data_IF_279238493543
#
_entry.id   IF_279238493543
#
_cell.length_a   1.000
_cell.length_b   1.000
_cell.length_c   1.000
_cell.angle_alpha   90.00
_cell.angle_beta   90.00
_cell.angle_gamma   90.00
#
_symmetry.space_group_name_H-M   'P 1'
#
loop_
_entity.id
_entity.type
_entity.pdbx_description
1 polymer ?
#
# COMPACT_ATOMS: atom_id res chain seq x y z
N UNK A 1 5.30 8.53 5.40
CA UNK A 1 5.92 8.60 6.42
C UNK A 1 7.76 7.55 5.80
N UNK A 2 8.30 7.20 6.73
CA UNK A 2 9.49 7.45 6.23
C UNK A 2 10.32 5.77 6.82
N UNK A 3 10.50 4.54 6.52
CA UNK A 3 11.16 3.66 6.78
C UNK A 3 11.97 3.78 8.55
N UNK A 4 12.57 3.77 9.11
CA UNK A 4 13.85 3.47 9.73
C UNK A 4 14.84 3.99 9.38
N UNK A 5 15.38 2.99 9.25
CA UNK A 5 17.25 3.23 8.30
C UNK A 5 16.55 4.56 7.18
N UNK A 6 15.64 4.99 6.30
CA UNK A 6 15.18 5.85 5.45
C UNK A 6 15.36 4.97 4.03
N UNK A 7 15.61 3.75 3.94
CA UNK A 7 15.37 3.12 2.82
C UNK A 7 14.20 3.82 2.17
N UNK A 8 13.08 3.35 2.59
CA UNK A 8 11.70 3.50 1.97
C UNK A 8 10.88 4.85 2.66
N UNK A 9 10.24 4.94 1.67
CA UNK A 9 9.42 5.95 2.58
C UNK A 9 8.10 5.42 1.45
N UNK A 10 6.87 5.83 2.12
CA UNK A 10 5.38 6.02 1.88
C UNK A 10 5.23 7.66 1.40
N UNK A 11 3.95 7.57 0.84
CA UNK A 11 3.39 8.88 0.59
C UNK A 11 2.55 9.12 -0.35
N UNK A 12 1.87 10.37 -0.57
CA UNK A 12 1.16 10.57 -2.10
C UNK A 12 2.24 11.04 -3.29
N UNK A 13 1.78 10.20 -4.36
CA UNK A 13 2.76 10.76 -5.58
C UNK A 13 1.71 11.11 -6.73
N UNK A 14 2.22 11.58 -7.96
CA UNK A 14 1.56 11.74 -9.31
C UNK A 14 2.50 11.39 -10.65
N UNK A 15 2.23 9.86 -10.89
CA UNK A 15 3.23 9.25 -11.73
C UNK A 15 2.62 10.51 -12.97
N UNK A 16 3.87 10.76 -13.94
CA UNK A 16 3.62 11.55 -15.28
C UNK A 16 3.34 12.99 -14.99
N UNK A 17 2.37 12.93 -15.64
CA UNK A 17 1.50 14.63 -15.84
C UNK A 17 -0.04 13.92 -15.67
N UNK A 18 -0.41 12.63 -15.26
CA UNK A 18 -1.93 12.29 -14.89
C UNK A 18 -2.74 12.98 -14.22
N UNK A 19 -2.81 14.09 -13.42
CA UNK A 19 -2.93 14.56 -12.50
C UNK A 19 -4.11 13.94 -11.25
N UNK A 20 -3.66 12.71 -11.80
CA UNK A 20 -4.25 11.25 -10.49
C UNK A 20 -3.39 11.37 -9.75
N UNK A 21 -3.67 11.07 -8.21
CA UNK A 21 -3.53 10.76 -7.14
C UNK A 21 -3.19 9.68 -6.54
N UNK A 22 -1.82 8.94 -6.00
CA UNK A 22 -1.76 7.66 -5.50
C UNK A 22 -1.03 7.18 -4.29
N UNK A 23 -1.49 6.65 -3.53
CA UNK A 23 -0.43 6.26 -2.51
C UNK A 23 0.42 5.24 -2.50
N UNK A 24 1.80 5.38 -2.34
CA UNK A 24 2.56 4.47 -2.94
C UNK A 24 4.04 4.00 -1.82
N UNK A 25 4.71 3.21 -2.05
CA UNK A 25 6.04 2.88 -1.65
C UNK A 25 7.14 3.18 -2.63
N UNK A 26 7.87 3.89 -2.08
CA UNK A 26 9.00 4.36 -3.05
C UNK A 26 10.53 3.77 -2.66
N UNK A 27 11.84 3.35 -3.03
CA UNK A 27 13.31 3.99 -2.72
C UNK A 27 13.33 5.35 -2.35
N UNK A 28 13.60 5.47 -1.37
CA UNK A 28 14.12 6.79 -0.69
C UNK A 28 14.86 7.48 -1.13
N UNK A 29 16.13 6.53 -1.59
CA UNK A 29 17.45 7.35 -1.78
C UNK A 29 18.30 7.06 -2.90
N UNK A 30 16.85 5.93 -3.98
CA UNK A 30 17.77 6.44 -5.61
C UNK A 30 17.04 7.44 -6.21
N UNK A 31 17.53 7.99 -7.34
CA UNK A 31 17.07 8.96 -7.78
C UNK A 31 16.07 8.36 -9.17
N UNK A 32 15.08 9.32 -9.18
CA UNK A 32 14.15 8.81 -9.81
C UNK A 32 12.79 7.97 -8.95
N UNK A 33 11.48 8.75 -8.61
CA UNK A 33 11.03 8.00 -7.60
C UNK A 33 10.48 6.64 -8.03
N UNK A 34 11.61 5.50 -7.97
CA UNK A 34 10.93 4.09 -8.32
C UNK A 34 9.77 3.55 -7.14
N UNK A 35 8.89 3.61 -7.61
CA UNK A 35 7.53 3.02 -7.11
C UNK A 35 7.55 1.43 -6.83
N UNK A 36 7.81 0.95 -5.60
CA UNK A 36 7.13 -0.73 -4.82
C UNK A 36 5.95 -1.27 -4.83
N UNK A 37 5.52 -0.44 -4.74
CA UNK A 37 3.54 -1.01 -4.13
C UNK A 37 3.06 0.63 -3.88
N UNK A 38 1.47 0.28 -4.31
CA UNK A 38 0.43 1.46 -5.27
C UNK A 38 -0.77 0.75 -4.08
N UNK A 39 -1.34 1.47 -3.35
CA UNK A 39 -2.53 1.04 -2.85
C UNK A 39 -4.01 1.05 -3.80
N UNK A 40 -4.17 2.21 -3.59
CA UNK A 40 -5.31 2.74 -4.42
C UNK A 40 -5.17 2.96 -6.23
N UNK A 41 -4.26 1.55 -6.78
CA UNK A 41 -3.82 1.34 -8.34
C UNK A 41 -5.17 1.63 -9.01
N UNK A 42 -6.32 1.17 -9.20
CA UNK A 42 -7.33 0.99 -9.40
C UNK A 42 -8.36 1.93 -9.42
N UNK A 43 -8.05 2.77 -7.91
CA UNK A 43 -9.47 3.75 -7.58
C UNK A 43 -8.57 4.90 -7.19
N UNK A 44 -7.64 6.25 -8.18
CA UNK A 44 -7.08 6.97 -8.25
C UNK A 44 -7.85 8.07 -7.82
N UNK A 45 -7.22 9.05 -6.85
CA UNK A 45 -7.55 10.09 -5.95
C UNK A 45 -7.21 11.61 -7.04
N UNK A 46 -8.51 11.93 -7.59
CA UNK A 46 -8.40 13.32 -8.46
C UNK A 46 -8.38 14.34 -7.92
N UNK A 47 -8.49 14.63 -6.49
CA UNK A 47 -7.48 15.59 -6.26
C UNK A 47 -7.27 15.63 -4.82
N UNK A 48 -5.99 16.00 -4.61
CA UNK A 48 -5.14 15.87 -3.33
C UNK A 48 -4.83 16.62 -2.49
N UNK A 49 -5.82 17.57 -2.71
CA UNK A 49 -5.93 18.52 -1.83
C UNK A 49 -7.48 18.09 -0.42
N UNK A 50 -7.08 17.67 0.57
CA UNK A 50 -8.19 17.39 1.42
C UNK A 50 -7.99 15.82 1.03
N UNK A 51 -7.21 14.95 0.58
CA UNK A 51 -7.08 13.92 0.36
C UNK A 51 -5.87 13.25 1.34
N UNK A 52 -6.39 12.43 2.04
CA UNK A 52 -5.93 11.96 3.26
C UNK A 52 -5.61 10.11 2.98
N UNK A 53 -4.52 9.96 3.80
CA UNK A 53 -3.79 8.42 4.48
C UNK A 53 -4.11 8.28 6.22
N UNK A 54 -5.21 7.79 6.02
CA UNK A 54 -5.53 7.70 7.12
C UNK A 54 -6.25 6.05 7.87
N UNK A 55 -5.61 5.70 9.45
CA UNK A 55 -5.73 4.62 10.32
C UNK A 55 -7.50 4.90 10.62
N UNK A 56 -8.68 4.02 10.25
CA UNK A 56 -9.72 4.74 10.73
C UNK A 56 -10.17 3.68 12.03
N UNK A 57 -10.93 3.87 12.75
CA UNK A 57 -11.35 3.53 13.78
C UNK A 57 -11.57 1.87 13.81
N UNK A 58 -12.07 1.53 12.79
CA UNK A 58 -12.52 -0.13 12.57
C UNK A 58 -11.34 -0.82 11.69
N UNK A 59 -9.67 0.12 12.60
CA UNK A 59 -8.55 -0.65 12.39
C UNK A 59 -8.35 -1.05 10.88
N UNK A 60 -8.26 -0.12 9.99
CA UNK A 60 -8.28 -0.26 8.67
C UNK A 60 -7.30 0.82 8.26
N UNK A 61 -6.46 0.49 7.20
CA UNK A 61 -5.71 1.84 6.58
C UNK A 61 -6.25 2.03 5.61
N UNK A 62 -6.89 3.14 5.62
CA UNK A 62 -7.63 4.06 4.09
C UNK A 62 -6.96 5.21 3.76
N UNK A 63 -7.30 4.97 1.93
CA UNK A 63 -7.27 6.53 1.65
C UNK A 63 -8.57 7.32 1.03
N UNK A 64 -8.48 7.81 1.83
CA UNK A 64 -9.76 9.38 1.67
C UNK A 64 -9.65 10.19 0.66
N UNK A 65 -10.78 10.68 -0.42
CA UNK A 65 -10.69 11.77 -1.14
C UNK A 65 -10.89 12.95 -0.34
N UNK A 66 -11.01 13.78 -1.12
CA UNK A 66 -11.14 15.19 -0.68
C UNK A 66 -12.77 15.79 0.04
N UNK A 67 -13.57 14.61 0.03
CA UNK A 67 -15.01 14.31 0.17
C UNK A 67 -14.97 13.42 1.21
N UNK A 68 -13.74 12.99 1.96
CA UNK A 68 -13.76 12.05 2.81
C UNK A 68 -14.58 10.77 2.57
N UNK A 69 -14.53 10.18 1.57
CA UNK A 69 -15.34 8.97 0.79
C UNK A 69 -14.28 8.26 0.57
N UNK A 70 -13.79 7.04 1.50
CA UNK A 70 -13.05 5.87 1.21
C UNK A 70 -12.63 5.43 -0.54
N UNK A 71 -11.68 5.55 -0.99
CA UNK A 71 -11.02 5.09 -2.31
C UNK A 71 -10.77 3.83 -2.42
N UNK A 72 -10.23 3.67 -1.63
CA UNK A 72 -9.02 2.62 -0.97
C UNK A 72 -9.14 2.19 0.55
N UNK A 73 -9.19 0.88 0.62
CA UNK A 73 -8.84 0.03 2.25
C UNK A 73 -7.96 -0.86 2.49
N UNK A 74 -7.17 -1.28 3.26
CA UNK A 74 -6.78 -2.54 3.80
C UNK A 74 -7.63 -3.71 3.60
N UNK A 75 -8.66 -3.59 4.43
CA UNK A 75 -9.49 -4.43 4.65
C UNK A 75 -9.23 -5.45 5.67
N UNK A 76 -8.30 -5.32 6.41
CA UNK A 76 -7.63 -5.70 7.43
C UNK A 76 -8.71 -7.09 8.00
N UNK A 77 -8.01 -7.65 8.91
CA UNK A 77 -8.67 -9.03 9.56
C UNK A 77 -9.26 -8.31 10.98
N UNK A 78 -10.79 -8.49 10.87
CA UNK A 78 -11.10 -7.83 12.40
C UNK A 78 -10.52 -8.04 13.80
N UNK A 79 -9.90 -6.72 14.12
CA UNK A 79 -9.05 -7.11 15.47
C UNK A 79 -10.50 -6.62 16.36
N UNK A 80 -10.28 -7.09 18.18
CA UNK A 80 -11.23 -6.47 18.88
C UNK A 80 -10.78 -5.36 19.70
N UNK A 81 -9.63 -4.92 19.20
CA UNK A 81 -8.74 -3.93 19.73
C UNK A 81 -9.13 -2.58 19.16
N UNK A 82 -9.56 -1.25 19.83
CA UNK A 82 -9.47 0.05 18.81
C UNK A 82 -8.63 0.78 19.10
N UNK A 83 -7.42 0.10 18.57
CA UNK A 83 -6.53 0.40 18.51
C UNK A 83 -5.52 -0.11 17.44
N UNK A 84 -4.96 0.50 16.34
CA UNK A 84 -3.90 0.26 15.56
C UNK A 84 -2.58 0.73 15.05
N UNK A 85 -1.71 0.19 15.07
CA UNK A 85 -0.32 1.08 14.13
C UNK A 85 -0.11 0.59 12.94
N UNK A 86 -0.09 2.30 12.08
CA UNK A 86 1.18 0.84 10.47
C UNK A 86 2.35 1.66 11.22
N UNK A 87 3.50 0.73 10.39
CA UNK A 87 4.77 0.21 10.47
C UNK A 87 5.00 0.36 9.03
N UNK A 88 6.15 1.34 8.69
CA UNK A 88 6.96 0.95 7.61
C UNK A 88 8.44 0.68 7.96
N UNK A 89 8.71 -0.78 7.17
CA UNK A 89 9.83 -1.62 7.53
C UNK A 89 10.92 -0.99 6.39
N UNK A 90 12.14 -1.34 6.93
CA UNK A 90 13.26 -0.58 6.20
C UNK A 90 13.33 -2.36 4.92
N UNK A 91 12.53 -3.35 4.79
CA UNK A 91 12.31 -4.53 3.60
C UNK A 91 11.56 -3.18 2.74
N UNK A 92 10.79 -2.69 2.95
CA UNK A 92 9.79 -1.90 1.91
C UNK A 92 7.88 -2.53 2.74
N UNK A 93 7.82 -3.12 3.49
CA UNK A 93 6.91 -3.71 3.76
C UNK A 93 6.15 -3.15 5.07
N UNK A 94 5.05 -2.98 4.19
CA UNK A 94 4.14 -1.80 5.62
C UNK A 94 3.19 -3.04 5.63
N UNK A 95 3.39 -2.72 7.65
CA UNK A 95 2.39 -3.52 8.04
C UNK A 95 0.98 -2.51 8.78
N UNK A 96 0.56 -3.33 8.95
CA UNK A 96 -1.13 -2.79 10.04
C UNK A 96 -0.60 -3.72 11.28
N UNK A 97 -0.35 -3.07 12.29
CA UNK A 97 -0.43 -3.79 13.65
C UNK A 97 -1.44 -3.62 14.81
N UNK A 98 -2.21 -4.42 15.83
CA UNK A 98 -2.42 -4.12 16.71
C UNK A 98 -1.84 -3.21 17.97
N UNK A 99 -2.34 -1.94 17.91
CA UNK A 99 -1.98 -0.92 18.78
C UNK A 99 -1.87 -1.88 20.62
N UNK A 100 -2.68 -2.37 20.68
CA UNK A 100 -2.74 -3.45 22.16
C UNK A 100 -1.95 -4.39 22.04
N UNK A 101 -1.59 -5.46 21.17
CA UNK A 101 -0.73 -6.73 21.10
C UNK A 101 0.57 -5.69 19.54
N UNK A 102 1.54 -5.71 19.74
CA UNK A 102 2.64 -5.54 18.75
C UNK A 102 2.92 -6.49 17.84
N UNK A 103 2.69 -8.22 18.47
CA UNK A 103 2.70 -8.85 17.73
C UNK A 103 1.76 -9.62 16.85
N UNK A 104 0.23 -8.96 17.61
CA UNK A 104 -0.46 -9.25 16.09
C UNK A 104 -0.31 -8.59 14.66
N UNK A 105 -0.52 -9.07 13.81
CA UNK A 105 -0.29 -8.28 12.64
C UNK A 105 -1.50 -8.23 12.15
N UNK A 106 -2.34 -7.62 10.98
CA UNK A 106 -3.80 -7.37 10.91
C UNK A 106 -3.31 -7.50 9.49
N UNK A 107 -2.71 -6.99 8.60
CA UNK A 107 -2.53 -6.17 7.26
C UNK A 107 -1.10 -6.24 7.14
N UNK A 108 -0.46 -6.86 5.84
CA UNK A 108 0.61 -6.22 5.32
C UNK A 108 0.41 -6.07 3.53
N UNK A 109 1.22 -4.90 3.38
CA UNK A 109 2.06 -4.63 1.89
C UNK A 109 2.10 -5.94 0.76
N UNK A 110 3.31 -6.84 1.53
CA UNK A 110 3.78 -8.29 0.95
C UNK A 110 2.72 -8.58 0.45
N UNK A 111 1.41 -9.14 1.10
CA UNK A 111 0.59 -10.06 0.93
C UNK A 111 -0.46 -9.57 -0.75
N UNK A 112 -0.12 -8.49 -1.07
CA UNK A 112 -1.38 -7.65 -1.90
C UNK A 112 -0.20 -7.09 -3.09
N UNK A 113 0.56 -7.70 -3.63
CA UNK A 113 1.51 -7.26 -4.37
C UNK A 113 1.35 -5.97 -5.41
N UNK A 114 1.98 -5.90 -6.52
CA UNK A 114 1.29 -4.19 -7.36
C UNK A 114 2.09 -5.45 -8.71
N UNK A 115 3.10 -4.57 -9.10
CA UNK A 115 4.09 -5.05 -10.41
C UNK A 115 5.15 -5.36 -9.75
N UNK A 116 5.26 -5.12 -8.34
CA UNK A 116 6.87 -5.38 -8.10
C UNK A 116 6.90 -6.49 -7.09
N UNK A 117 7.61 -7.82 -7.27
CA UNK A 117 7.97 -8.68 -6.06
C UNK A 117 9.11 -7.91 -5.12
N UNK A 118 8.93 -8.28 -3.83
CA UNK A 118 10.03 -7.61 -2.89
C UNK A 118 10.56 -8.62 -2.11
N UNK A 119 11.21 -8.63 -1.71
CA UNK A 119 12.38 -10.03 -0.92
C UNK A 119 12.03 -9.80 0.33
N UNK A 120 11.36 -11.06 0.47
CA UNK A 120 10.63 -11.22 1.60
C UNK A 120 9.26 -11.24 1.33
N UNK A 121 8.50 -10.84 0.42
CA UNK A 121 6.95 -11.45 -0.20
C UNK A 121 6.97 -12.86 -0.88
N UNK A 122 5.99 -13.23 -1.24
CA UNK A 122 5.72 -14.48 -1.57
C UNK A 122 5.58 -14.51 -3.44
N UNK A 123 5.06 -15.27 -3.85
CA UNK A 123 4.88 -15.62 -5.25
C UNK A 123 3.96 -16.81 -5.61
N UNK A 124 2.83 -17.01 -6.47
CA UNK A 124 2.56 -18.34 -6.48
C UNK A 124 1.33 -19.14 -5.86
N UNK A 125 1.24 -19.78 -5.38
CA UNK A 125 0.37 -20.91 -4.49
C UNK A 125 0.78 -21.09 -3.27
N UNK A 126 0.08 -20.81 -2.40
CA UNK A 126 -0.02 -21.08 -1.15
C UNK A 126 -1.03 -22.59 -0.99
N UNK A 127 -0.03 -23.84 -0.72
CA UNK A 127 -0.82 -24.97 -0.58
C UNK A 127 -1.30 -24.99 0.00
N UNK A 128 -1.28 -24.64 1.61
CA UNK A 128 -2.02 -24.91 2.82
C UNK A 128 -3.56 -24.02 2.76
N UNK A 129 -3.55 -22.58 1.95
CA UNK A 129 -4.49 -21.66 2.24
C UNK A 129 -5.43 -21.78 0.77
N UNK A 130 -4.75 -22.21 -0.15
CA UNK A 130 -4.98 -22.39 -1.63
C UNK A 130 -5.12 -20.56 -1.95
N UNK A 131 -4.77 -19.62 -1.75
CA UNK A 131 -4.26 -18.53 -1.88
C UNK A 131 -3.83 -18.20 -3.14
N UNK A 132 -3.88 -17.54 -4.37
CA UNK A 132 -3.26 -17.46 -5.02
C UNK A 132 -2.22 -15.64 -5.16
N UNK A 133 -1.02 -15.48 -5.43
CA UNK A 133 -0.55 -14.02 -5.38
C UNK A 133 0.32 -14.31 -6.48
N UNK A 134 0.00 -12.80 -7.28
CA UNK A 134 0.53 -12.69 -8.36
C UNK A 134 1.20 -11.37 -8.99
N UNK A 135 1.76 -10.74 -9.61
CA UNK A 135 2.32 -9.25 -9.90
C UNK A 135 1.44 -9.22 -11.24
N UNK A 136 0.91 -7.74 -11.34
CA UNK A 136 0.51 -7.32 -12.51
C UNK A 136 0.97 -6.04 -12.70
N UNK A 137 1.63 -5.91 -14.08
CA UNK A 137 2.08 -5.09 -14.45
C UNK A 137 1.42 -3.55 -14.10
N UNK A 138 1.82 -2.42 -14.60
CA UNK A 138 0.99 -0.68 -14.48
C UNK A 138 0.76 -1.42 -16.25
N UNK A 139 -0.72 -0.29 -16.55
CA UNK A 139 -0.98 -0.34 -17.84
C UNK A 139 -0.07 0.21 -18.70
N UNK A 140 0.56 1.50 -18.01
CA UNK A 140 1.45 2.50 -18.81
C UNK A 140 2.75 2.44 -17.81
N UNK A 141 3.47 3.79 -17.93
CA UNK A 141 4.39 4.71 -17.23
C UNK A 141 3.53 5.77 -16.19
N UNK A 142 2.40 5.89 -17.08
CA UNK A 142 1.69 7.22 -16.30
C UNK A 142 0.60 7.09 -14.89
N UNK A 143 -0.02 5.99 -15.29
CA UNK A 143 -1.19 4.74 -14.72
C UNK A 143 -1.27 3.26 -14.08
N UNK A 144 -0.58 3.35 -12.75
CA UNK A 144 -0.33 2.64 -11.94
C UNK A 144 -1.67 1.10 -12.24
N UNK A 145 -2.89 1.41 -12.48
CA UNK A 145 -3.42 0.39 -12.74
C UNK A 145 -3.38 -0.87 -13.27
N UNK A 146 -3.96 -1.98 -12.81
CA UNK A 146 -3.62 -2.83 -13.75
C UNK A 146 -3.80 -2.87 -14.87
N UNK A 147 -2.35 -3.47 -15.34
CA UNK A 147 -2.12 -3.42 -17.01
C UNK A 147 -2.34 -5.22 -17.48
N UNK A 148 -1.63 -5.24 -18.45
CA UNK A 148 -2.05 -6.17 -19.54
C UNK A 148 -1.34 -7.84 -19.21
N UNK A 149 -0.56 -7.49 -18.27
CA UNK A 149 0.61 -8.33 -18.01
C UNK A 149 0.78 -9.15 -16.36
N UNK A 150 0.64 -10.55 -16.18
CA UNK A 150 0.38 -10.61 -14.94
C UNK A 150 1.31 -11.92 -14.85
#
# INVERSE_FOLDING_TARGET
MIAKEGNFELGFFTPGNSGNYYVGIWYKKLPGQTVVWVANRGNPVSNASGAELHLSDDVNLVVLNSFKVPDWSSNSTISTSNASVAVLLDTGNLLLKDGSNSSTLLWQSFDHPTDTWMPGGWLGVNKITGEYQSITSWENPENPAPGPFA
#
